data_IF_570012457337
#
_entry.id   IF_570012457337
#
_cell.length_a   1.000
_cell.length_b   1.000
_cell.length_c   1.000
_cell.angle_alpha   90.00
_cell.angle_beta   90.00
_cell.angle_gamma   90.00
#
_symmetry.space_group_name_H-M   'P 1'
#
loop_
_entity.id
_entity.type
_entity.pdbx_description
1 polymer ?
#
# COMPACT_ATOMS: atom_id res chain seq x y z
N UNK A 1 -1.85 -14.55 12.33
CA UNK A 1 -2.06 -14.15 10.98
C UNK A 1 -3.55 -13.27 10.67
N UNK A 2 -3.49 -11.41 10.65
CA UNK A 2 -4.92 -11.00 10.07
C UNK A 2 -4.57 -11.79 9.06
N UNK A 3 -6.11 -11.87 9.04
CA UNK A 3 -6.85 -12.87 6.93
C UNK A 3 -7.46 -11.56 6.75
N UNK A 4 -6.42 -10.41 5.93
CA UNK A 4 -7.19 -9.75 5.05
C UNK A 4 -7.66 -10.07 4.01
N UNK A 5 -8.88 -9.75 3.23
CA UNK A 5 -9.17 -10.29 2.07
C UNK A 5 -7.94 -9.96 0.75
N UNK A 6 -8.43 -11.30 0.28
CA UNK A 6 -7.07 -11.46 -0.75
C UNK A 6 -7.07 -10.42 -2.34
N UNK A 7 -6.03 -9.72 -2.36
CA UNK A 7 -5.83 -8.87 -3.38
C UNK A 7 -6.37 -9.45 -4.63
N UNK A 8 -6.44 -10.66 -5.04
CA UNK A 8 -7.07 -10.86 -6.42
C UNK A 8 -8.44 -11.30 -6.61
N UNK A 9 -8.81 -11.50 -5.04
CA UNK A 9 -10.82 -11.38 -5.21
C UNK A 9 -11.30 -10.33 -5.01
N UNK A 10 -10.53 -9.08 -5.28
CA UNK A 10 -11.36 -8.29 -5.54
C UNK A 10 -11.64 -7.81 -6.52
N UNK A 11 -13.28 -7.79 -7.01
CA UNK A 11 -13.80 -8.01 -8.65
C UNK A 11 -13.56 -6.63 -8.81
N UNK A 12 -13.15 -6.83 -10.48
CA UNK A 12 -13.28 -5.27 -10.85
C UNK A 12 -11.81 -4.92 -10.39
N UNK A 13 -12.55 -3.20 -10.40
CA UNK A 13 -11.45 -2.40 -10.77
C UNK A 13 -10.26 -2.35 -11.01
N UNK A 14 -9.63 -2.52 -12.27
CA UNK A 14 -8.68 -2.67 -12.93
C UNK A 14 -7.86 -1.66 -12.87
N UNK A 15 -8.04 -0.59 -12.84
CA UNK A 15 -7.05 0.94 -12.82
C UNK A 15 -6.62 0.96 -11.49
N UNK A 16 -7.58 1.35 -10.55
CA UNK A 16 -7.16 1.04 -9.23
C UNK A 16 -5.79 -0.04 -9.02
N UNK A 17 -6.42 -1.42 -9.42
CA UNK A 17 -5.51 -2.49 -9.20
C UNK A 17 -3.75 -2.26 -10.02
N UNK A 18 -4.23 -1.60 -11.78
CA UNK A 18 -3.04 -1.31 -11.76
C UNK A 18 -2.31 -0.33 -11.30
N UNK A 19 -2.92 0.82 -11.26
CA UNK A 19 -2.08 1.96 -10.45
C UNK A 19 -1.37 1.69 -9.25
N UNK A 20 -2.33 0.92 -8.40
CA UNK A 20 -1.44 0.53 -7.01
C UNK A 20 -0.14 -0.49 -7.28
N UNK A 21 -0.34 -1.56 -8.85
CA UNK A 21 1.03 -2.21 -9.08
C UNK A 21 2.43 -1.23 -9.50
N UNK A 22 1.80 -0.75 -10.29
CA UNK A 22 2.45 0.74 -10.84
C UNK A 22 3.13 1.80 -9.75
N UNK A 23 1.85 1.83 -8.72
CA UNK A 23 2.95 2.66 -7.28
C UNK A 23 3.87 1.92 -6.73
N UNK A 24 4.08 0.58 -6.42
CA UNK A 24 4.48 -0.09 -5.83
C UNK A 24 5.72 -0.81 -6.53
N UNK A 25 5.53 -0.93 -7.92
CA UNK A 25 7.25 -0.42 -8.61
C UNK A 25 7.77 -0.03 -8.77
N UNK A 26 7.49 1.44 -9.06
CA UNK A 26 7.96 2.57 -8.98
C UNK A 26 7.48 3.61 -8.12
N UNK A 27 7.61 4.56 -7.25
CA UNK A 27 7.01 4.89 -6.14
C UNK A 27 7.32 6.49 -6.52
N UNK A 28 8.33 6.89 -7.58
CA UNK A 28 8.14 7.81 -8.59
C UNK A 28 6.80 8.37 -9.10
N UNK A 29 5.57 7.24 -9.74
CA UNK A 29 4.75 7.63 -10.25
C UNK A 29 4.04 8.96 -9.35
N UNK A 30 4.18 8.79 -7.88
CA UNK A 30 3.17 9.71 -6.84
C UNK A 30 2.34 8.70 -6.58
N UNK A 31 1.75 9.96 -6.01
CA UNK A 31 0.59 9.48 -5.06
C UNK A 31 -0.95 9.04 -5.95
N UNK A 32 -1.53 7.52 -5.83
CA UNK A 32 -2.80 7.33 -6.22
C UNK A 32 -4.11 8.23 -5.41
N UNK A 33 -4.72 9.18 -6.26
CA UNK A 33 -6.02 8.99 -5.76
C UNK A 33 -7.24 8.23 -6.16
N UNK A 34 -8.07 8.04 -5.44
CA UNK A 34 -9.02 6.90 -5.70
C UNK A 34 -10.02 7.63 -5.24
N UNK A 35 -10.97 8.07 -6.20
CA UNK A 35 -12.34 8.16 -5.89
C UNK A 35 -13.27 7.20 -6.16
N UNK A 36 -14.68 7.44 -5.43
CA UNK A 36 -15.90 6.50 -5.94
C UNK A 36 -16.83 6.24 -4.35
N UNK A 37 -17.72 6.24 -4.75
CA UNK A 37 -18.75 5.67 -3.20
C UNK A 37 -18.26 4.76 -1.93
N UNK A 38 -19.24 5.04 -1.03
CA UNK A 38 -18.35 4.23 -0.07
C UNK A 38 -19.45 2.84 -0.25
N UNK A 39 -18.14 1.26 0.04
CA UNK A 39 -18.79 0.05 -0.21
C UNK A 39 -18.02 -0.26 -1.15
N UNK A 40 -17.32 0.37 -2.32
CA UNK A 40 -16.79 -0.30 -3.32
C UNK A 40 -15.54 -1.07 -2.92
N UNK A 41 -14.85 -1.01 -2.25
CA UNK A 41 -14.03 -1.76 -1.37
C UNK A 41 -12.58 -1.01 -1.59
N UNK A 42 -12.69 0.03 -1.98
CA UNK A 42 -11.33 0.30 -1.95
C UNK A 42 -9.91 0.32 -1.01
N UNK A 43 -10.43 0.50 0.35
CA UNK A 43 -9.57 0.55 1.04
C UNK A 43 -9.47 -0.90 1.27
N UNK A 44 -10.61 -1.85 0.96
CA UNK A 44 -9.79 -3.19 1.08
C UNK A 44 -8.58 -3.67 0.36
N UNK A 45 -8.65 -3.14 -1.20
CA UNK A 45 -7.87 -3.54 -2.15
C UNK A 45 -6.40 -2.81 -1.69
N UNK A 46 -6.61 -1.59 -1.17
CA UNK A 46 -4.70 -1.08 -0.56
C UNK A 46 -4.20 -2.11 0.21
N UNK A 47 -5.19 -2.69 1.13
CA UNK A 47 -4.53 -2.97 2.59
C UNK A 47 -4.40 -4.80 1.70
N UNK A 48 -5.01 -5.03 1.34
CA UNK A 48 -4.59 -6.22 0.75
C UNK A 48 -3.49 -6.08 -0.17
N UNK A 49 -2.99 -5.07 -0.58
CA UNK A 49 -1.58 -5.17 -1.54
C UNK A 49 -0.67 -5.14 -0.43
N UNK A 50 -0.94 -3.93 0.38
CA UNK A 50 0.03 -3.98 1.65
C UNK A 50 0.37 -5.17 2.37
N UNK A 51 0.01 -6.36 2.35
CA UNK A 51 0.06 -7.71 2.98
C UNK A 51 0.93 -8.43 2.25
N UNK A 52 0.98 -8.26 0.61
CA UNK A 52 1.68 -8.87 -0.48
C UNK A 52 2.96 -8.39 -0.48
N UNK A 53 3.49 -7.56 -0.20
CA UNK A 53 4.48 -6.55 -0.50
C UNK A 53 5.59 -6.47 1.21
N UNK A 54 6.70 -6.95 0.93
CA UNK A 54 7.58 -7.15 1.95
C UNK A 54 7.41 -6.16 2.80
N UNK A 55 8.02 -6.36 4.14
CA UNK A 55 8.13 -5.99 5.47
C UNK A 55 9.05 -4.67 4.96
N UNK A 56 8.84 -3.32 4.99
CA UNK A 56 9.86 -2.20 5.13
C UNK A 56 10.88 -2.48 6.47
N UNK A 57 12.51 -1.95 6.13
CA UNK A 57 13.37 -1.89 7.76
C UNK A 57 12.81 -0.80 8.13
N UNK A 58 12.73 -0.63 9.06
CA UNK A 58 12.34 0.71 10.00
C UNK A 58 13.07 0.60 11.11
N UNK A 59 13.60 1.89 11.47
CA UNK A 59 14.24 1.96 12.95
C UNK A 59 13.14 1.57 14.15
N UNK A 60 13.62 0.96 14.87
CA UNK A 60 12.76 -0.12 16.16
C UNK A 60 12.50 1.29 17.10
N UNK A 61 11.07 1.33 17.21
CA UNK A 61 10.27 2.01 18.00
C UNK A 61 9.89 3.59 17.47
N UNK A 62 10.37 3.78 15.84
CA UNK A 62 10.03 5.24 15.29
C UNK A 62 8.89 4.93 15.07
N UNK A 63 8.30 6.38 15.64
CA UNK A 63 6.56 6.37 15.46
C UNK A 63 6.29 6.75 13.47
N UNK A 64 7.16 7.33 12.68
CA UNK A 64 7.41 7.70 11.47
C UNK A 64 7.42 6.78 10.55
N UNK A 65 7.92 5.05 11.02
CA UNK A 65 9.12 4.33 10.40
C UNK A 65 10.22 4.77 9.57
N UNK A 66 11.19 5.42 10.52
CA UNK A 66 12.15 6.15 9.92
C UNK A 66 12.89 5.11 9.36
N UNK A 67 13.63 5.83 8.12
CA UNK A 67 14.87 4.53 7.32
C UNK A 67 16.01 4.40 8.25
N UNK A 68 16.27 2.97 8.20
CA UNK A 68 17.21 2.79 9.09
C UNK A 68 19.12 2.95 8.51
N UNK A 69 18.78 2.96 7.18
CA UNK A 69 19.71 3.73 6.15
C UNK A 69 19.83 5.41 5.76
N UNK A 70 19.00 5.87 6.32
CA UNK A 70 18.52 7.09 6.35
C UNK A 70 18.38 7.92 7.00
N UNK A 71 18.83 7.88 8.28
CA UNK A 71 18.63 8.16 9.93
C UNK A 71 18.21 9.74 9.74
N UNK A 72 16.72 10.53 9.98
CA UNK A 72 16.15 11.97 9.81
C UNK A 72 17.41 12.88 10.61
N UNK A 73 18.02 13.66 9.49
CA UNK A 73 18.43 14.47 9.97
C UNK A 73 17.90 15.60 11.34
N UNK A 74 17.79 15.89 12.04
CA UNK A 74 17.24 16.18 13.22
C UNK A 74 16.74 17.48 13.23
#
# INVERSE_FOLDING_TARGET
>A
MSTRYPFTAVVGMDDLRLALLLNAVSPAVGGVLVRGEKGTAKSTAVRALAELLPAVPVVAGCRFSCDPAAPDPG
#
